data_IF_156541093260
#
_entry.id   IF_156541093260
#
_cell.length_a   1.000
_cell.length_b   1.000
_cell.length_c   1.000
_cell.angle_alpha   90.00
_cell.angle_beta   90.00
_cell.angle_gamma   90.00
#
_symmetry.space_group_name_H-M   'P 1'
#
loop_
_entity.id
_entity.type
_entity.pdbx_description
1 polymer ?
#
# COMPACT_ATOMS: atom_id res chain seq x y z
N UNK A 1 -26.22 -16.43 -34.40
CA UNK A 1 -25.24 -15.82 -33.80
C UNK A 1 -25.28 -14.54 -34.18
N UNK A 2 -25.40 -14.24 -35.77
CA UNK A 2 -24.72 -12.95 -36.43
C UNK A 2 -26.10 -12.10 -36.48
N UNK A 3 -27.26 -12.56 -36.27
CA UNK A 3 -28.55 -11.53 -36.46
C UNK A 3 -28.46 -11.30 -35.01
N UNK A 4 -28.08 -11.82 -33.65
CA UNK A 4 -28.25 -11.34 -32.51
C UNK A 4 -27.30 -10.34 -32.16
N UNK A 5 -26.16 -10.46 -33.10
CA UNK A 5 -24.75 -9.46 -31.87
C UNK A 5 -25.85 -7.81 -33.09
N UNK A 6 -26.57 -7.91 -34.67
CA UNK A 6 -26.90 -6.55 -35.15
C UNK A 6 -27.88 -5.91 -34.32
N UNK A 7 -28.79 -6.34 -33.28
CA UNK A 7 -29.54 -5.99 -32.25
C UNK A 7 -29.02 -5.56 -30.83
N UNK A 8 -27.42 -5.65 -30.74
CA UNK A 8 -26.67 -5.76 -29.03
C UNK A 8 -25.44 -4.16 -30.09
N UNK A 9 -25.37 -4.28 -31.26
CA UNK A 9 -24.41 -3.07 -31.87
C UNK A 9 -24.23 -2.31 -30.52
N UNK A 10 -25.02 -1.33 -30.27
CA UNK A 10 -25.06 -0.11 -29.29
C UNK A 10 -24.17 -0.59 -28.13
N UNK A 11 -24.61 -2.47 -27.69
CA UNK A 11 -23.68 -2.85 -26.37
C UNK A 11 -22.17 -2.78 -26.56
N UNK A 12 -21.81 -3.74 -28.03
CA UNK A 12 -20.66 -3.51 -28.64
C UNK A 12 -19.45 -2.62 -28.54
N UNK A 13 -20.19 -1.12 -29.21
CA UNK A 13 -19.99 -0.46 -29.24
C UNK A 13 -19.29 0.32 -27.66
N UNK A 14 -20.09 0.38 -26.85
CA UNK A 14 -20.25 0.59 -25.69
C UNK A 14 -18.55 -0.09 -24.92
N UNK A 15 -18.58 -1.12 -25.37
CA UNK A 15 -17.94 -2.53 -24.92
C UNK A 15 -16.43 -1.97 -25.58
N UNK A 16 -16.69 -1.39 -26.72
CA UNK A 16 -15.17 -1.21 -27.33
C UNK A 16 -14.61 -0.08 -26.78
N UNK A 17 -15.12 1.10 -26.50
CA UNK A 17 -14.91 2.33 -26.12
C UNK A 17 -14.44 2.05 -24.70
N UNK A 18 -15.50 1.39 -23.86
CA UNK A 18 -14.97 0.96 -22.52
C UNK A 18 -13.06 0.31 -22.43
N UNK A 19 -13.23 -0.57 -23.54
CA UNK A 19 -11.71 -1.28 -23.37
C UNK A 19 -10.94 -0.83 -23.98
N UNK A 20 -10.63 0.68 -24.78
CA UNK A 20 -9.72 1.59 -24.91
C UNK A 20 -9.57 2.31 -24.21
N UNK A 21 -10.72 2.70 -23.26
CA UNK A 21 -10.35 3.57 -22.56
C UNK A 21 -9.37 3.18 -21.35
N UNK A 22 -9.99 1.91 -20.75
CA UNK A 22 -9.52 1.52 -20.34
C UNK A 22 -7.75 1.04 -20.73
N UNK A 23 -7.54 1.03 -21.47
CA UNK A 23 -6.13 0.44 -22.61
C UNK A 23 -5.22 1.81 -21.78
N UNK A 24 -3.85 1.26 -21.40
CA UNK A 24 -2.80 2.30 -20.88
C UNK A 24 -2.68 2.54 -22.09
N UNK A 25 -1.84 3.90 -22.06
CA UNK A 25 -1.10 5.38 -23.05
C UNK A 25 -0.11 4.56 -22.69
N UNK A 26 0.20 3.87 -22.08
CA UNK A 26 2.18 3.13 -21.22
C UNK A 26 2.09 2.18 -21.79
N UNK A 27 2.87 1.92 -22.83
CA UNK A 27 3.43 0.72 -22.97
C UNK A 27 4.67 0.07 -22.61
N UNK A 28 4.66 -1.00 -21.36
CA UNK A 28 5.68 -1.41 -20.47
C UNK A 28 6.05 -2.71 -20.94
N UNK A 29 7.49 -3.45 -20.81
CA UNK A 29 7.72 -4.31 -21.26
C UNK A 29 8.84 -4.83 -19.78
N UNK A 30 8.41 -5.55 -19.11
CA UNK A 30 9.02 -5.54 -17.44
C UNK A 30 9.17 -4.36 -16.89
N UNK A 31 11.01 -4.05 -16.72
CA UNK A 31 10.81 -2.27 -16.20
C UNK A 31 11.10 -1.03 -16.76
N UNK A 32 11.02 -1.51 -18.27
CA UNK A 32 11.46 -0.84 -19.10
C UNK A 32 10.11 -0.06 -20.05
N UNK A 33 9.99 1.05 -19.86
CA UNK A 33 8.78 1.67 -20.72
C UNK A 33 9.43 2.03 -22.25
N UNK A 34 8.79 1.09 -23.30
CA UNK A 34 8.88 1.33 -24.47
C UNK A 34 8.43 2.22 -25.20
N UNK A 35 7.44 2.60 -25.08
CA UNK A 35 6.42 4.00 -25.72
C UNK A 35 5.38 4.43 -25.22
N UNK A 36 5.35 5.71 -25.15
CA UNK A 36 3.89 6.68 -24.36
C UNK A 36 3.25 7.17 -25.56
N UNK A 37 1.95 6.41 -26.01
CA UNK A 37 1.49 7.52 -26.62
C UNK A 37 0.51 9.04 -26.05
N UNK A 38 1.40 9.82 -26.57
CA UNK A 38 1.04 11.30 -25.76
C UNK A 38 -0.91 11.25 -25.97
N UNK A 39 -1.17 11.89 -25.02
CA UNK A 39 -2.67 12.01 -24.97
C UNK A 39 -2.29 13.60 -24.75
N UNK A 40 -3.49 14.37 -24.52
CA UNK A 40 -4.39 15.75 -24.54
C UNK A 40 -4.00 15.73 -22.71
N UNK A 41 -3.49 16.26 -21.90
CA UNK A 41 -3.57 16.74 -20.68
C UNK A 41 -4.97 16.09 -20.00
N UNK A 42 -6.14 17.07 -20.36
CA UNK A 42 -7.17 16.71 -19.39
C UNK A 42 -7.79 15.27 -19.91
N UNK A 43 -7.50 14.67 -21.15
CA UNK A 43 -7.80 13.15 -21.33
C UNK A 43 -6.83 12.26 -20.67
N UNK A 44 -5.45 12.66 -20.30
CA UNK A 44 -4.93 11.85 -19.26
C UNK A 44 -5.38 11.62 -17.96
N UNK A 45 -5.69 12.94 -17.15
CA UNK A 45 -6.20 13.31 -16.24
C UNK A 45 -7.48 12.50 -15.83
N UNK A 46 -8.59 12.47 -16.55
CA UNK A 46 -10.08 12.26 -16.75
C UNK A 46 -9.36 10.30 -16.66
N UNK A 47 -8.53 9.65 -17.25
CA UNK A 47 -8.27 8.10 -18.33
C UNK A 47 -7.31 7.83 -16.48
N UNK A 48 -6.99 8.85 -16.07
CA UNK A 48 -6.00 8.85 -14.92
C UNK A 48 -7.04 7.89 -13.76
N UNK A 49 -7.85 8.98 -13.82
CA UNK A 49 -8.69 8.91 -12.69
C UNK A 49 -9.96 7.79 -12.27
N UNK A 50 -10.48 7.56 -13.93
CA UNK A 50 -11.13 6.41 -13.79
C UNK A 50 -10.35 5.25 -13.51
N UNK A 51 -9.04 5.03 -14.83
CA UNK A 51 -8.22 3.84 -14.69
C UNK A 51 -7.92 3.36 -13.46
N UNK A 52 -7.51 4.53 -12.55
CA UNK A 52 -7.06 3.99 -11.32
C UNK A 52 -8.36 3.09 -10.49
N UNK A 53 -9.71 3.59 -10.53
CA UNK A 53 -10.75 2.84 -10.08
C UNK A 53 -10.53 1.58 -10.73
N UNK A 54 -10.01 1.24 -11.90
CA UNK A 54 -10.61 -0.10 -12.74
C UNK A 54 -11.96 -0.41 -13.28
N UNK A 55 -13.14 0.09 -12.62
CA UNK A 55 -14.01 -0.17 -12.77
C UNK A 55 -14.73 0.09 -14.01
N UNK A 56 -14.33 0.95 -15.05
CA UNK A 56 -14.71 1.10 -16.04
C UNK A 56 -14.25 -0.40 -17.35
N UNK A 57 -13.71 -1.02 -16.90
CA UNK A 57 -13.77 -2.68 -17.34
C UNK A 57 -14.04 -3.50 -17.21
N UNK A 58 -15.11 -3.39 -16.00
CA UNK A 58 -16.10 -4.48 -14.96
C UNK A 58 -17.23 -5.02 -16.14
N UNK A 59 -18.03 -3.78 -16.53
CA UNK A 59 -18.79 -4.71 -17.69
C UNK A 59 -18.28 -5.35 -19.06
N UNK A 60 -17.33 -4.75 -19.38
CA UNK A 60 -16.23 -5.67 -20.56
C UNK A 60 -15.79 -7.20 -19.94
N UNK A 61 -15.88 -7.11 -18.86
CA UNK A 61 -15.03 -8.06 -18.39
C UNK A 61 -16.55 -8.86 -17.60
N UNK A 62 -17.20 -8.70 -17.45
CA UNK A 62 -18.14 -9.62 -17.18
C UNK A 62 -18.71 -10.29 -18.34
N UNK A 63 -19.47 -9.18 -19.06
CA UNK A 63 -19.26 -9.75 -20.72
C UNK A 63 -19.04 -10.60 -21.37
N UNK A 64 -17.06 -10.51 -21.29
CA UNK A 64 -16.33 -11.67 -21.56
C UNK A 64 -16.55 -12.95 -21.06
N UNK A 65 -17.14 -13.35 -19.93
CA UNK A 65 -17.04 -14.07 -18.53
C UNK A 65 -18.37 -14.86 -18.95
N UNK A 66 -19.56 -14.11 -18.76
CA UNK A 66 -20.81 -14.45 -19.62
C UNK A 66 -20.72 -15.23 -21.06
N UNK A 67 -20.17 -14.55 -21.92
CA UNK A 67 -20.21 -15.11 -22.86
C UNK A 67 -19.27 -16.13 -23.32
N UNK A 68 -18.29 -16.25 -22.65
CA UNK A 68 -17.53 -17.62 -22.73
C UNK A 68 -18.15 -18.89 -21.92
N UNK A 69 -19.01 -18.31 -20.69
CA UNK A 69 -19.81 -19.56 -20.66
C UNK A 69 -20.97 -19.64 -21.58
N UNK A 70 -22.02 -19.25 -21.72
CA UNK A 70 -22.40 -19.01 -22.98
C UNK A 70 -22.11 -19.94 -24.40
N UNK A 71 -20.85 -19.50 -24.49
CA UNK A 71 -20.09 -20.16 -25.57
C UNK A 71 -20.03 -22.08 -25.42
N UNK A 72 -19.37 -22.28 -24.15
CA UNK A 72 -18.86 -23.32 -23.57
C UNK A 72 -20.63 -24.27 -23.75
N UNK A 73 -21.63 -24.02 -23.01
CA UNK A 73 -23.01 -24.22 -23.05
C UNK A 73 -23.63 -24.74 -24.17
N UNK A 74 -23.39 -23.33 -25.46
CA UNK A 74 -23.84 -23.94 -26.65
C UNK A 74 -22.80 -24.54 -27.16
N UNK A 75 -21.74 -24.61 -27.60
CA UNK A 75 -20.85 -25.73 -27.47
C UNK A 75 -21.11 -27.28 -27.08
N UNK A 76 -21.61 -27.55 -25.84
CA UNK A 76 -21.86 -28.52 -25.05
C UNK A 76 -23.21 -29.65 -25.79
N UNK A 77 -23.55 -29.43 -26.94
CA UNK A 77 -24.31 -29.83 -27.64
C UNK A 77 -23.69 -30.58 -28.81
N UNK A 78 -22.37 -30.34 -29.29
CA UNK A 78 -21.44 -30.62 -30.41
C UNK A 78 -20.13 -31.19 -29.34
N UNK A 79 -19.48 -31.10 -28.11
CA UNK A 79 -18.71 -32.18 -27.73
C UNK A 79 -18.91 -33.17 -26.17
N UNK A 80 -18.36 -33.88 -26.45
CA UNK A 80 -19.07 -35.13 -25.42
C UNK A 80 -18.72 -34.31 -23.91
N UNK A 81 -19.13 -34.11 -22.68
CA UNK A 81 -19.26 -33.88 -21.58
C UNK A 81 -18.12 -34.23 -21.32
N UNK A 82 -16.74 -35.05 -21.53
CA UNK A 82 -15.90 -35.52 -20.75
C UNK A 82 -14.97 -34.14 -21.59
N UNK A 83 -14.73 -34.17 -22.56
CA UNK A 83 -14.15 -32.85 -23.24
C UNK A 83 -14.00 -30.88 -22.13
N UNK A 84 -15.43 -30.73 -22.28
CA UNK A 84 -15.65 -29.75 -21.46
C UNK A 84 -15.34 -29.78 -20.17
N UNK A 85 -15.42 -30.76 -19.37
CA UNK A 85 -14.86 -30.93 -18.12
C UNK A 85 -13.13 -31.09 -18.10
N UNK A 86 -12.85 -31.73 -19.18
CA UNK A 86 -10.73 -31.52 -19.32
C UNK A 86 -11.06 -30.43 -19.97
N UNK A 87 -11.56 -29.17 -20.34
CA UNK A 87 -10.74 -27.73 -20.77
C UNK A 87 -10.91 -27.02 -19.52
N UNK A 88 -12.45 -27.15 -18.76
CA UNK A 88 -12.47 -26.64 -17.81
C UNK A 88 -11.14 -26.87 -16.65
N UNK A 89 -11.01 -28.01 -16.16
CA UNK A 89 -10.09 -28.52 -15.16
C UNK A 89 -8.66 -27.75 -16.02
N UNK A 90 -8.10 -27.90 -17.14
CA UNK A 90 -6.91 -27.23 -18.13
C UNK A 90 -6.68 -25.75 -18.16
N UNK A 91 -8.14 -25.31 -17.80
CA UNK A 91 -8.04 -23.42 -17.66
C UNK A 91 -7.65 -23.37 -15.66
N UNK A 92 -8.33 -23.92 -15.17
CA UNK A 92 -7.80 -23.66 -13.43
C UNK A 92 -7.04 -24.06 -13.22
N UNK A 93 -6.34 -25.19 -13.95
CA UNK A 93 -4.72 -25.63 -13.58
C UNK A 93 -3.95 -24.10 -14.48
N UNK A 94 -3.83 -23.66 -15.50
CA UNK A 94 -2.83 -22.56 -15.52
C UNK A 94 -3.25 -21.83 -14.94
N UNK A 95 -4.84 -21.48 -14.25
CA UNK A 95 -4.79 -19.90 -13.40
C UNK A 95 -4.02 -20.43 -12.40
N UNK A 96 -3.96 -21.55 -11.65
CA UNK A 96 -3.19 -22.09 -10.52
C UNK A 96 -1.78 -21.61 -10.59
N UNK A 97 -1.06 -22.01 -12.16
CA UNK A 97 0.12 -22.14 -12.22
C UNK A 97 0.52 -20.46 -12.48
N UNK A 98 -0.09 -19.49 -12.64
CA UNK A 98 -0.30 -18.77 -13.05
C UNK A 98 0.31 -17.94 -11.76
N UNK A 99 -0.67 -18.20 -10.96
CA UNK A 99 -0.85 -17.38 -9.41
C UNK A 99 0.19 -18.16 -8.35
N UNK A 100 0.63 -19.27 -8.83
CA UNK A 100 1.31 -19.99 -7.79
C UNK A 100 2.62 -19.12 -7.26
N UNK A 101 3.15 -17.95 -7.58
CA UNK A 101 4.31 -17.42 -7.23
C UNK A 101 3.94 -16.19 -6.13
N UNK A 102 2.45 -15.76 -6.63
CA UNK A 102 2.00 -14.55 -5.86
C UNK A 102 1.50 -15.69 -4.40
N UNK A 103 1.36 -16.53 -4.48
CA UNK A 103 0.58 -17.46 -3.53
C UNK A 103 1.41 -17.76 -2.59
N UNK A 104 2.60 -18.12 -2.53
CA UNK A 104 3.65 -18.74 -2.43
C UNK A 104 4.27 -17.55 -1.71
N UNK A 105 4.32 -16.80 -1.98
CA UNK A 105 5.23 -15.33 -1.78
C UNK A 105 4.52 -14.89 -0.35
N UNK A 106 3.18 -14.54 -0.81
CA UNK A 106 2.02 -14.11 0.30
C UNK A 106 2.12 -15.09 1.66
N UNK A 107 2.48 -16.72 1.18
CA UNK A 107 2.39 -17.51 2.53
C UNK A 107 3.53 -17.35 2.99
N UNK A 108 4.71 -16.95 2.31
CA UNK A 108 5.85 -16.76 3.49
C UNK A 108 5.69 -15.75 3.79
N UNK A 109 5.26 -14.72 3.82
CA UNK A 109 5.11 -13.01 4.45
C UNK A 109 4.01 -13.24 5.43
N UNK A 110 3.66 -14.44 5.46
CA UNK A 110 2.19 -14.51 6.70
C UNK A 110 3.02 -15.37 7.07
N UNK A 111 3.60 -16.41 7.42
CA UNK A 111 4.48 -17.00 8.56
C UNK A 111 5.19 -16.18 8.82
N UNK A 112 6.52 -15.34 8.30
CA UNK A 112 6.69 -14.24 8.80
C UNK A 112 6.43 -13.47 9.93
N UNK A 113 4.96 -12.73 9.24
CA UNK A 113 4.52 -11.82 10.15
C UNK A 113 3.48 -12.63 11.39
N UNK A 114 3.59 -14.29 11.87
CA UNK A 114 2.99 -14.84 12.70
C UNK A 114 4.25 -14.60 13.93
N UNK A 115 5.59 -14.40 13.22
CA UNK A 115 6.43 -14.99 14.29
C UNK A 115 7.22 -13.32 14.70
N UNK A 116 6.65 -12.29 14.18
CA UNK A 116 6.96 -10.61 14.57
C UNK A 116 5.99 -10.62 15.48
N UNK A 117 6.77 -10.02 17.26
CA UNK A 117 5.69 -9.45 17.81
C UNK A 117 5.03 -8.49 17.54
N UNK A 118 3.87 -7.71 18.43
CA UNK A 118 2.92 -6.92 18.16
C UNK A 118 3.19 -5.79 18.09
N UNK A 119 3.14 -5.01 17.73
CA UNK A 119 3.96 -2.99 18.30
C UNK A 119 2.37 -2.61 19.48
N UNK A 120 1.25 -3.21 18.95
CA UNK A 120 0.45 -2.77 20.28
C UNK A 120 0.52 -3.88 21.75
N UNK A 121 0.99 -5.25 21.56
CA UNK A 121 1.40 -5.47 22.81
C UNK A 121 3.14 -5.22 23.44
N UNK A 122 3.56 -4.31 22.91
CA UNK A 122 5.06 -3.66 23.09
C UNK A 122 5.13 -2.71 24.50
N UNK A 123 5.09 -3.23 25.94
CA UNK A 123 5.11 -2.33 26.68
C UNK A 123 5.90 -1.08 27.00
N UNK A 124 7.38 -0.93 26.29
CA UNK A 124 8.11 0.26 25.94
C UNK A 124 7.12 1.16 25.18
N UNK A 125 6.87 0.61 24.11
CA UNK A 125 5.85 1.80 23.19
C UNK A 125 4.21 2.06 24.02
N UNK A 126 3.50 1.27 24.29
CA UNK A 126 2.79 1.72 24.95
C UNK A 126 2.93 2.72 25.79
N UNK A 127 4.37 2.30 27.35
CA UNK A 127 4.77 3.34 27.86
C UNK A 127 4.61 4.82 27.09
N UNK A 128 5.62 5.01 25.66
CA UNK A 128 6.00 5.87 25.31
C UNK A 128 5.36 6.65 24.31
N UNK A 129 4.16 6.00 24.30
CA UNK A 129 2.45 6.88 23.96
C UNK A 129 1.66 7.46 24.94
N UNK A 130 2.06 6.83 26.30
CA UNK A 130 0.97 7.62 27.45
C UNK A 130 2.19 8.92 27.50
N UNK A 131 1.26 9.66 27.95
CA UNK A 131 1.49 11.69 27.89
C UNK A 131 1.86 11.97 26.27
N UNK A 132 1.96 11.10 25.43
CA UNK A 132 2.29 11.55 24.20
C UNK A 132 0.78 11.82 23.49
N UNK A 133 1.48 13.21 22.86
CA UNK A 133 -0.24 13.32 22.02
C UNK A 133 0.14 13.81 20.38
N UNK A 134 1.04 13.86 19.83
CA UNK A 134 1.46 14.11 18.18
C UNK A 134 2.46 12.86 17.95
N UNK A 135 2.40 12.30 16.82
CA UNK A 135 3.05 11.33 16.16
C UNK A 135 4.27 12.30 14.96
N UNK A 136 5.37 12.26 14.98
CA UNK A 136 6.31 13.29 13.77
C UNK A 136 7.05 11.91 13.23
N UNK A 137 7.62 11.82 11.91
CA UNK A 137 8.62 11.14 11.44
C UNK A 137 10.02 12.45 10.82
N UNK A 138 10.88 12.01 11.08
CA UNK A 138 12.11 12.90 10.20
C UNK A 138 12.78 11.91 9.66
N UNK A 139 12.58 12.41 8.66
CA UNK A 139 13.75 11.53 7.27
C UNK A 139 13.18 10.03 7.09
N UNK A 140 11.78 9.63 7.07
CA UNK A 140 11.96 8.45 7.36
C UNK A 140 11.50 7.16 5.75
N UNK A 141 12.14 6.23 5.65
CA UNK A 141 12.63 5.38 4.56
C UNK A 141 11.87 4.10 4.09
N UNK A 142 11.16 3.67 5.71
CA UNK A 142 10.40 2.60 5.32
C UNK A 142 8.76 3.07 5.63
N UNK A 143 8.14 1.50 5.44
CA UNK A 143 6.60 1.92 5.80
C UNK A 143 5.49 2.22 7.21
N UNK A 144 5.49 3.48 6.91
CA UNK A 144 4.75 4.31 8.74
C UNK A 144 3.85 3.70 8.89
N UNK A 145 2.86 2.57 8.38
CA UNK A 145 1.40 2.55 8.35
C UNK A 145 1.44 1.89 9.79
N UNK A 146 2.59 0.68 9.98
CA UNK A 146 2.40 0.46 11.29
C UNK A 146 2.47 1.29 12.54
N UNK A 147 3.26 2.03 12.36
CA UNK A 147 3.19 3.06 13.47
C UNK A 147 2.71 3.64 13.13
N UNK A 148 1.95 4.46 12.02
CA UNK A 148 0.85 5.27 12.51
C UNK A 148 -0.40 4.54 13.01
N UNK A 149 -1.02 3.72 12.56
CA UNK A 149 -1.89 3.09 13.30
C UNK A 149 -1.63 2.70 14.65
N UNK A 150 -0.19 2.40 15.22
CA UNK A 150 -0.40 2.07 16.58
C UNK A 150 -0.81 3.67 17.11
N UNK A 151 0.16 4.83 16.38
CA UNK A 151 -0.39 5.97 17.26
C UNK A 151 -1.98 6.56 17.17
N UNK A 152 -2.58 6.36 16.54
CA UNK A 152 -3.77 6.37 16.18
C UNK A 152 -4.86 5.70 16.82
N UNK A 153 -3.99 4.40 17.06
CA UNK A 153 -4.78 3.65 18.23
C UNK A 153 -4.49 4.06 19.85
N UNK A 154 -3.82 5.05 20.12
CA UNK A 154 -3.30 6.04 21.38
C UNK A 154 -3.56 7.36 21.17
N UNK A 155 -4.55 7.50 20.50
CA UNK A 155 -5.52 8.65 20.39
C UNK A 155 -4.29 9.70 20.05
N UNK A 156 -3.33 9.55 18.99
CA UNK A 156 -2.22 10.32 18.68
C UNK A 156 -2.63 11.14 17.51
N UNK A 157 -2.29 12.57 17.34
CA UNK A 157 -2.55 12.91 16.03
C UNK A 157 -1.14 12.73 15.19
N UNK A 158 -1.19 12.26 13.77
CA UNK A 158 -0.38 11.63 12.84
C UNK A 158 -0.38 12.80 11.75
N UNK A 159 0.98 13.37 11.53
CA UNK A 159 1.18 14.19 10.76
C UNK A 159 2.43 13.77 9.14
N UNK A 160 3.11 12.38 9.83
CA UNK A 160 3.42 11.74 8.38
C UNK A 160 2.23 11.23 7.53
N UNK A 161 3.00 11.52 6.31
CA UNK A 161 2.29 11.57 5.29
C UNK A 161 2.62 9.70 4.60
N UNK A 162 1.15 9.23 4.57
CA UNK A 162 0.68 7.52 4.13
C UNK A 162 0.30 8.14 3.11
N UNK A 163 -0.45 9.06 2.57
CA UNK A 163 -1.12 8.72 1.30
C UNK A 163 0.15 8.74 0.07
N UNK A 164 -0.05 8.10 -1.33
CA UNK A 164 0.83 8.55 -2.28
C UNK A 164 0.19 9.90 -3.52
N UNK A 165 -1.15 10.35 -2.87
CA UNK A 165 -1.70 10.91 -3.71
C UNK A 165 -2.01 12.25 -2.92
N UNK A 166 -2.05 13.39 -3.52
CA UNK A 166 -1.83 14.76 -2.56
C UNK A 166 -0.83 16.03 -2.17
N UNK A 167 -1.16 16.74 -2.04
CA UNK A 167 -0.45 17.79 -1.36
C UNK A 167 -0.86 18.04 0.07
N UNK A 168 0.24 17.77 1.02
CA UNK A 168 0.32 17.76 2.21
C UNK A 168 1.47 19.03 3.37
N UNK A 169 1.63 20.24 2.61
CA UNK A 169 2.67 20.77 2.89
C UNK A 169 2.64 21.75 4.13
N UNK A 170 1.43 21.43 4.64
CA UNK A 170 0.74 22.14 6.02
C UNK A 170 1.47 21.50 7.04
N UNK A 171 1.27 19.67 6.89
CA UNK A 171 1.93 18.76 7.74
C UNK A 171 3.03 18.60 7.46
N UNK A 172 3.89 19.01 6.61
CA UNK A 172 5.36 18.94 6.27
C UNK A 172 6.02 20.40 6.64
N UNK A 173 5.11 21.68 7.08
CA UNK A 173 5.79 22.63 7.52
C UNK A 173 5.67 22.26 8.93
N UNK A 174 4.86 22.06 9.59
CA UNK A 174 4.42 21.57 10.95
C UNK A 174 5.38 20.74 11.86
N UNK A 175 5.60 19.76 10.46
CA UNK A 175 6.78 18.57 11.12
C UNK A 175 8.07 19.64 11.34
N UNK A 176 8.58 19.98 10.40
CA UNK A 176 10.14 20.81 10.16
C UNK A 176 9.81 21.62 10.91
N UNK A 177 8.85 22.32 11.18
CA UNK A 177 9.16 23.27 12.35
C UNK A 177 9.02 22.63 13.67
N UNK A 178 8.81 21.95 14.08
CA UNK A 178 8.56 21.31 15.79
C UNK A 178 9.98 20.44 15.15
N UNK A 179 10.32 19.58 14.61
CA UNK A 179 11.85 18.70 14.25
C UNK A 179 12.75 19.93 14.80
N UNK A 180 12.91 21.08 13.66
CA UNK A 180 13.82 22.07 13.64
C UNK A 180 13.57 22.47 15.47
N UNK A 181 13.04 22.88 16.10
CA UNK A 181 13.02 23.42 17.55
C UNK A 181 13.31 22.45 18.23
N UNK A 182 12.46 21.23 18.18
CA UNK A 182 13.41 19.58 18.94
C UNK A 182 14.61 19.54 18.91
N UNK A 183 15.55 19.47 17.69
CA UNK A 183 16.97 19.56 17.03
C UNK A 183 17.58 20.55 18.20
N UNK A 184 17.37 21.92 18.50
CA UNK A 184 17.76 22.73 18.50
C UNK A 184 17.76 22.74 20.64
N UNK A 185 16.35 22.69 20.79
CA UNK A 185 16.20 22.63 22.46
C UNK A 185 16.74 21.14 23.00
N UNK A 186 16.25 20.30 22.38
CA UNK A 186 16.10 19.07 23.14
C UNK A 186 14.71 18.53 23.73
N UNK A 187 13.27 19.54 23.92
CA UNK A 187 12.37 19.31 24.32
C UNK A 187 11.57 18.74 23.65
N UNK A 188 11.31 17.73 23.80
CA UNK A 188 10.58 16.98 23.05
C UNK A 188 8.98 16.92 23.34
N UNK A 189 8.56 17.69 24.12
CA UNK A 189 7.20 18.02 25.00
C UNK A 189 6.15 17.03 24.90
N UNK A 190 5.13 16.97 24.14
CA UNK A 190 4.06 15.54 24.02
C UNK A 190 4.41 14.66 22.49
N UNK A 191 5.74 14.87 22.22
CA UNK A 191 5.63 14.42 20.34
C UNK A 191 6.67 12.91 20.54
N UNK A 192 5.98 12.25 19.94
CA UNK A 192 6.42 11.32 19.61
C UNK A 192 7.35 11.29 18.09
N UNK A 193 8.65 10.83 18.22
CA UNK A 193 9.33 10.95 16.74
C UNK A 193 10.01 9.68 16.27
N UNK A 194 9.42 9.50 14.96
CA UNK A 194 10.03 8.06 14.20
C UNK A 194 10.68 8.26 13.53
N UNK A 195 12.18 7.56 13.09
CA UNK A 195 13.37 7.89 12.14
C UNK A 195 13.87 6.53 11.45
N UNK A 196 14.38 6.09 10.65
CA UNK A 196 15.19 4.95 9.98
C UNK A 196 16.84 5.43 9.90
N UNK A 197 16.85 6.38 10.41
CA UNK A 197 18.45 6.91 9.98
C UNK A 197 19.05 7.13 11.14
N UNK A 198 20.43 6.40 11.15
CA UNK A 198 21.34 6.24 12.64
C UNK A 198 22.06 8.00 12.82
N UNK A 199 22.32 8.22 11.56
CA UNK A 199 23.42 9.72 11.49
C UNK A 199 22.24 10.77 11.67
N UNK A 200 20.77 10.69 12.00
CA UNK A 200 19.65 11.70 12.35
C UNK A 200 19.71 11.36 13.82
N UNK A 201 19.17 10.25 14.22
CA UNK A 201 19.42 9.49 16.03
C UNK A 201 20.84 10.30 16.94
N UNK A 202 22.01 10.07 16.29
CA UNK A 202 23.05 10.77 17.07
C UNK A 202 22.63 12.20 17.74
N UNK A 203 21.83 13.44 16.40
CA UNK A 203 21.66 14.89 16.90
C UNK A 203 20.56 14.52 17.54
N UNK A 204 19.87 13.54 18.34
CA UNK A 204 18.70 13.70 19.38
C UNK A 204 19.27 13.02 20.79
N UNK A 205 20.46 11.99 20.69
CA UNK A 205 21.13 11.70 21.68
C UNK A 205 22.17 12.45 22.38
N UNK A 206 22.78 13.33 21.83
CA UNK A 206 22.96 14.76 22.55
C UNK A 206 22.27 14.58 23.91
N UNK A 207 20.97 14.74 24.16
CA UNK A 207 20.18 15.68 24.94
C UNK A 207 19.47 14.63 25.49
N UNK A 208 19.83 14.83 27.22
CA UNK A 208 19.64 13.94 28.32
C UNK A 208 18.48 13.89 28.66
N UNK A 209 17.09 14.25 28.37
CA UNK A 209 15.82 14.25 28.52
C UNK A 209 15.71 13.68 27.59
N UNK A 210 15.71 12.76 26.54
CA UNK A 210 15.15 12.36 25.22
C UNK A 210 15.81 10.65 25.49
N UNK A 211 14.48 9.79 25.54
CA UNK A 211 15.47 8.70 25.24
C UNK A 211 14.32 7.98 23.77
N UNK A 212 15.43 6.76 23.49
CA UNK A 212 14.93 5.74 22.32
C UNK A 212 15.13 4.19 22.25
N UNK A 213 13.83 3.86 21.52
CA UNK A 213 13.86 2.55 21.17
C UNK A 213 13.76 2.02 20.08
N UNK A 214 14.46 1.27 19.48
CA UNK A 214 14.19 0.41 18.35
C UNK A 214 13.01 -0.52 18.18
N UNK A 215 12.31 -0.96 17.55
CA UNK A 215 11.61 -1.62 16.92
C UNK A 215 11.47 -1.51 15.73
N UNK A 216 11.49 -2.83 15.00
CA UNK A 216 11.08 -3.24 13.60
C UNK A 216 12.01 -2.40 12.56
N UNK A 217 13.43 -2.00 12.86
CA UNK A 217 14.45 -1.02 12.34
C UNK A 217 13.76 0.13 12.21
N UNK A 218 13.01 0.55 13.42
CA UNK A 218 12.52 2.19 13.08
C UNK A 218 12.66 2.52 14.98
N UNK A 219 13.38 3.35 14.85
CA UNK A 219 14.07 4.34 16.24
C UNK A 219 12.80 5.48 16.26
N UNK A 220 12.19 5.24 17.74
CA UNK A 220 11.08 5.66 18.45
C UNK A 220 11.85 6.51 19.50
N UNK A 221 11.66 7.96 19.22
CA UNK A 221 12.23 8.79 20.32
C UNK A 221 11.11 9.50 20.85
N UNK A 222 11.46 9.59 22.34
CA UNK A 222 10.56 10.27 23.21
C UNK A 222 11.05 10.69 24.49
N UNK A 223 10.28 11.06 25.22
CA UNK A 223 10.76 11.99 26.76
C UNK A 223 11.44 10.53 27.59
N UNK A 224 12.79 11.38 27.89
CA UNK A 224 13.12 10.55 29.33
C UNK A 224 12.07 10.14 30.06
N UNK A 225 12.24 9.26 31.27
CA UNK A 225 11.36 8.91 32.73
C UNK A 225 10.11 8.63 32.25
N UNK A 226 8.98 8.46 30.72
CA UNK A 226 7.48 8.06 30.24
C UNK A 226 7.38 6.42 30.86
N UNK A 227 6.86 6.15 32.01
CA UNK A 227 6.61 5.05 32.35
C UNK A 227 7.84 4.09 32.88
N UNK A 228 8.50 5.08 33.60
CA UNK A 228 9.80 4.57 34.52
C UNK A 228 10.68 4.12 33.44
N UNK A 229 11.12 4.43 32.45
CA UNK A 229 11.81 4.33 31.46
C UNK A 229 12.73 5.27 30.79
N UNK A 230 13.73 5.56 31.65
CA UNK A 230 15.22 5.89 31.41
C UNK A 230 16.50 5.69 30.88
N UNK A 231 15.94 4.11 30.05
CA UNK A 231 17.03 3.63 29.50
C UNK A 231 17.26 4.26 27.97
N UNK A 232 18.66 4.60 27.35
CA UNK A 232 19.25 4.36 26.65
C UNK A 232 19.22 2.84 25.64
N UNK A 233 18.26 2.34 25.48
CA UNK A 233 18.15 0.89 25.30
C UNK A 233 18.47 0.45 23.49
N UNK A 234 19.34 0.38 23.13
CA UNK A 234 19.76 -0.28 21.91
C UNK A 234 19.66 -1.41 21.94
N UNK A 235 18.82 -1.90 20.84
CA UNK A 235 18.92 -3.10 20.18
C UNK A 235 20.24 -3.10 19.21
N UNK A 236 21.58 -3.09 19.55
CA UNK A 236 22.73 -3.23 18.89
C UNK A 236 22.15 -4.72 18.44
N UNK A 237 21.95 -4.75 16.97
CA UNK A 237 22.28 -6.38 16.26
C UNK A 237 22.62 -6.24 15.11
N UNK A 238 23.87 -6.95 14.94
CA UNK A 238 24.76 -6.39 13.86
C UNK A 238 24.03 -6.76 12.25
#
# INVERSE_FOLDING_TARGET
MIKTIRNHVPLVLICIFLFLFALSNVVTYNDKIITTVPLPNGLLDLCGIFRASSRMFYPVYYLILIGGEYFLWTFKKHLAKTKIYGILILVVYVQLFDLKACVYQKHADMLESTLSTNIFDDEILQAAADGSKVLLADEMAVDIRRTVVWALKNDMACYPTVANSGTYEKSAEFTSANLARIKSSGDIGDFVIVITNLEILEKYNSFPQIAFYQYDNIYYIFKSGTGGYDKKVLPIIE
#
